data_IF_536613183529
#
_entry.id   IF_536613183529
#
_cell.length_a   1.000
_cell.length_b   1.000
_cell.length_c   1.000
_cell.angle_alpha   90.00
_cell.angle_beta   90.00
_cell.angle_gamma   90.00
#
_symmetry.space_group_name_H-M   'P 1'
#
loop_
_entity.id
_entity.type
_entity.pdbx_description
1 polymer ?
#
# COMPACT_ATOMS: atom_id res chain seq x y z
N UNK A 1 -11.54 9.06 -5.51
CA UNK A 1 -11.12 7.29 -4.70
C UNK A 1 -9.85 6.65 -4.46
N UNK A 2 -9.56 6.11 -3.42
CA UNK A 2 -7.94 5.76 -3.19
C UNK A 2 -7.83 4.25 -2.99
N UNK A 3 -6.98 3.89 -3.68
CA UNK A 3 -6.72 2.60 -3.54
C UNK A 3 -5.04 2.30 -3.01
N UNK A 4 -4.50 1.04 -2.92
CA UNK A 4 -3.14 1.09 -2.86
C UNK A 4 -2.28 1.03 -4.14
N UNK A 5 -0.91 1.79 -3.86
CA UNK A 5 -0.05 1.82 -4.68
C UNK A 5 0.07 0.24 -5.66
N UNK A 6 0.35 0.37 -6.59
CA UNK A 6 0.44 -0.76 -7.59
C UNK A 6 0.95 -0.79 -9.17
N UNK A 7 2.34 -1.59 -9.28
CA UNK A 7 2.75 -1.74 -10.70
C UNK A 7 2.99 -2.93 -10.94
N UNK A 8 4.08 -2.82 -11.93
CA UNK A 8 4.15 -3.97 -12.95
C UNK A 8 5.30 -4.90 -12.15
N UNK A 9 6.21 -5.96 -12.12
CA UNK A 9 7.44 -6.63 -11.49
C UNK A 9 8.22 -6.34 -13.26
N UNK A 10 9.20 -5.52 -13.26
CA UNK A 10 10.51 -5.54 -14.11
C UNK A 10 11.34 -6.78 -14.12
N UNK A 11 12.02 -6.71 -15.21
CA UNK A 11 13.09 -7.91 -15.32
C UNK A 11 13.85 -7.70 -14.37
N UNK A 12 14.18 -9.19 -13.77
CA UNK A 12 15.22 -8.89 -12.54
C UNK A 12 15.41 -8.72 -11.26
N UNK A 13 14.20 -8.10 -11.17
CA UNK A 13 14.10 -7.59 -9.62
C UNK A 13 12.86 -8.98 -8.52
N UNK A 14 13.11 -9.12 -7.58
CA UNK A 14 12.29 -9.53 -6.62
C UNK A 14 10.89 -9.13 -6.62
N UNK A 15 10.02 -9.44 -6.03
CA UNK A 15 8.65 -9.18 -5.89
C UNK A 15 8.55 -7.82 -4.24
N UNK A 16 9.67 -8.15 -3.90
CA UNK A 16 10.05 -7.00 -2.12
C UNK A 16 10.69 -6.11 -3.01
N UNK A 17 11.75 -5.94 -4.03
CA UNK A 17 12.21 -4.33 -5.11
C UNK A 17 11.09 -3.58 -5.80
N UNK A 18 10.05 -4.70 -6.39
CA UNK A 18 9.11 -3.81 -7.07
C UNK A 18 8.29 -3.31 -6.24
N UNK A 19 8.10 -3.44 -5.17
CA UNK A 19 6.92 -3.06 -4.27
C UNK A 19 7.61 -1.56 -3.46
N UNK A 20 8.86 -1.90 -3.33
CA UNK A 20 9.97 -0.57 -2.93
C UNK A 20 10.01 0.14 -4.05
N UNK A 21 10.17 0.10 -5.37
CA UNK A 21 10.26 0.96 -6.65
C UNK A 21 9.06 1.64 -6.95
N UNK A 22 8.01 1.14 -6.81
CA UNK A 22 6.74 1.48 -6.94
C UNK A 22 6.51 2.65 -6.06
N UNK A 23 6.98 2.19 -5.07
CA UNK A 23 6.42 3.46 -3.75
C UNK A 23 7.32 4.46 -3.99
N UNK A 24 8.16 4.44 -4.44
CA UNK A 24 9.10 5.67 -4.38
C UNK A 24 8.80 6.04 -5.71
N UNK A 25 8.53 5.61 -6.72
CA UNK A 25 8.45 6.25 -8.37
C UNK A 25 6.94 6.90 -8.05
N UNK A 26 6.09 6.86 -7.96
CA UNK A 26 4.60 7.20 -7.68
C UNK A 26 4.75 8.05 -6.43
N UNK A 27 5.28 8.10 -5.49
CA UNK A 27 5.03 9.10 -4.42
C UNK A 27 5.99 9.63 -3.38
N UNK A 28 7.14 9.08 -4.09
CA UNK A 28 8.55 9.30 -3.16
C UNK A 28 8.68 8.82 -1.99
N UNK A 29 8.06 8.11 -1.30
CA UNK A 29 8.22 7.18 0.10
C UNK A 29 9.20 5.77 0.13
N UNK A 30 9.77 6.27 0.62
CA UNK A 30 10.64 5.09 0.73
C UNK A 30 10.08 3.66 1.96
N UNK A 31 9.79 2.59 1.43
CA UNK A 31 9.68 1.80 2.29
C UNK A 31 10.42 0.17 2.59
N UNK A 32 10.67 0.13 3.80
CA UNK A 32 11.78 -0.91 4.26
C UNK A 32 11.08 -2.33 4.59
N UNK A 33 10.09 -2.74 5.37
CA UNK A 33 9.34 -3.79 5.91
C UNK A 33 8.53 -4.21 4.29
N UNK A 34 8.85 -5.37 3.85
CA UNK A 34 7.78 -5.34 2.72
C UNK A 34 6.99 -7.27 3.24
N UNK A 35 5.89 -7.50 3.58
CA UNK A 35 5.42 -8.58 3.77
C UNK A 35 4.33 -9.20 2.82
N UNK A 36 4.30 -9.97 2.20
CA UNK A 36 3.11 -10.88 0.95
C UNK A 36 1.95 -11.10 2.22
N UNK A 37 0.43 -11.21 1.37
CA UNK A 37 -0.73 -11.14 2.32
C UNK A 37 -1.05 -12.20 1.30
N UNK A 38 -1.41 -12.19 0.10
CA UNK A 38 -2.20 -13.13 -1.05
C UNK A 38 -1.84 -12.24 -2.50
N UNK A 39 -2.78 -13.02 -3.14
CA UNK A 39 -2.23 -13.02 -4.76
C UNK A 39 -3.80 -12.84 -5.00
N UNK A 40 -4.36 -12.33 -6.32
CA UNK A 40 -5.63 -12.25 -6.76
C UNK A 40 -5.43 -12.28 -8.57
N UNK A 41 -6.15 -12.80 -9.44
CA UNK A 41 -5.98 -12.59 -10.58
C UNK A 41 -6.93 -11.57 -11.13
N UNK A 42 -6.25 -10.88 -12.14
CA UNK A 42 -6.74 -9.88 -12.35
C UNK A 42 -6.51 -9.77 -14.30
N UNK A 43 -8.47 -10.00 -14.78
CA UNK A 43 -8.38 -10.48 -15.64
C UNK A 43 -7.91 -9.26 -16.94
N UNK A 44 -7.67 -8.13 -16.88
CA UNK A 44 -7.90 -7.08 -17.63
C UNK A 44 -6.37 -6.34 -17.79
N UNK A 45 -5.24 -6.10 -18.45
CA UNK A 45 -5.64 -7.45 -19.77
C UNK A 45 -4.85 -8.53 -19.43
N UNK A 46 -4.51 -9.82 -18.67
CA UNK A 46 -4.03 -10.70 -17.67
C UNK A 46 -3.12 -10.81 -16.73
N UNK A 47 -3.54 -10.25 -15.78
CA UNK A 47 -2.41 -9.80 -14.77
C UNK A 47 -2.57 -10.98 -13.53
N UNK A 48 -1.48 -11.14 -12.90
CA UNK A 48 -1.42 -12.13 -11.34
C UNK A 48 -1.48 -10.70 -10.60
N UNK A 49 -2.20 -10.08 -9.69
CA UNK A 49 -1.94 -9.27 -8.63
C UNK A 49 -1.40 -9.95 -7.48
N UNK A 50 -0.45 -9.51 -7.20
CA UNK A 50 0.55 -9.62 -5.81
C UNK A 50 -0.06 -8.61 -4.71
N UNK A 51 -0.55 -8.80 -3.42
CA UNK A 51 -0.94 -7.87 -2.26
C UNK A 51 0.56 -8.43 -1.30
N UNK A 52 0.58 -6.82 -0.58
CA UNK A 52 1.91 -6.78 0.04
C UNK A 52 1.63 -5.59 1.00
N UNK A 53 1.89 -5.78 2.36
CA UNK A 53 1.87 -4.63 3.28
C UNK A 53 3.33 -4.62 3.69
N UNK A 54 3.78 -2.76 3.26
CA UNK A 54 5.15 -2.61 3.50
C UNK A 54 5.29 -1.19 4.85
N UNK A 55 5.88 -1.37 5.56
CA UNK A 55 6.83 0.20 5.94
C UNK A 55 7.08 1.12 5.90
N UNK A 56 6.62 2.17 5.88
CA UNK A 56 7.31 3.15 5.55
C UNK A 56 8.09 3.86 6.51
N UNK A 57 9.91 4.32 5.96
CA UNK A 57 10.25 4.80 6.86
C UNK A 57 10.77 6.31 6.24
N UNK A 58 10.15 6.98 5.40
CA UNK A 58 10.01 8.48 4.82
C UNK A 58 8.79 8.51 5.17
N UNK A 59 8.22 10.44 5.60
CA UNK A 59 6.95 10.72 4.96
C UNK A 59 6.49 11.60 3.87
N UNK A 60 7.70 12.31 3.50
CA UNK A 60 7.67 13.35 2.62
C UNK A 60 7.42 12.69 1.50
N UNK A 61 5.78 12.82 1.07
CA UNK A 61 5.15 12.81 -0.70
C UNK A 61 5.98 13.68 -1.71
N UNK A 62 6.68 13.02 -2.42
CA UNK A 62 6.85 14.17 -3.89
C UNK A 62 6.81 12.75 -4.86
N UNK A 63 5.61 13.41 -5.93
CA UNK A 63 5.39 12.66 -7.05
C UNK A 63 6.67 12.80 -7.91
N UNK A 64 6.95 11.76 -8.50
CA UNK A 64 8.34 11.60 -8.96
C UNK A 64 7.99 11.25 -10.71
N UNK A 65 6.55 11.05 -10.91
CA UNK A 65 5.80 10.46 -12.05
C UNK A 65 4.35 10.87 -12.22
N UNK A 66 4.11 11.48 -13.59
CA UNK A 66 2.48 12.01 -13.74
C UNK A 66 1.15 10.93 -13.28
N UNK A 67 1.65 9.57 -12.88
CA UNK A 67 0.86 8.69 -12.66
C UNK A 67 0.00 9.36 -11.83
N UNK A 68 -0.28 9.27 -10.54
CA UNK A 68 -0.83 9.57 -9.92
C UNK A 68 -1.54 11.28 -10.07
N UNK A 69 -2.73 11.48 -9.45
CA UNK A 69 -3.57 12.48 -9.21
C UNK A 69 -3.22 12.98 -7.68
N UNK A 70 -3.11 12.08 -6.35
CA UNK A 70 -3.21 12.45 -5.26
C UNK A 70 -2.45 11.11 -4.59
N UNK A 71 -1.76 11.41 -3.79
CA UNK A 71 -1.11 10.50 -2.71
C UNK A 71 -1.28 11.09 -1.00
N UNK A 72 -1.86 10.60 -0.64
CA UNK A 72 -2.06 11.22 1.48
C UNK A 72 -1.87 10.34 1.63
N UNK A 73 -1.33 10.53 3.23
CA UNK A 73 -1.79 9.47 4.55
C UNK A 73 -2.50 9.33 4.88
N UNK A 74 -3.47 8.41 5.39
CA UNK A 74 -4.56 8.52 5.96
C UNK A 74 -4.81 7.95 7.27
N UNK A 75 -5.30 8.54 8.34
CA UNK A 75 -4.90 7.90 9.85
C UNK A 75 -6.25 6.61 10.11
N UNK A 76 -5.44 5.52 10.66
CA UNK A 76 -6.45 4.42 10.88
C UNK A 76 -7.92 4.95 11.16
N UNK A 77 -8.36 5.78 11.67
CA UNK A 77 -9.92 6.32 11.95
C UNK A 77 -10.05 6.71 10.57
N UNK A 78 -10.19 7.19 9.75
CA UNK A 78 -10.30 8.15 8.36
C UNK A 78 -10.48 6.43 7.45
N UNK A 79 -9.38 5.30 7.86
CA UNK A 79 -9.51 4.67 6.54
C UNK A 79 -10.52 3.40 7.06
N UNK A 80 -11.06 3.58 8.39
CA UNK A 80 -12.21 2.65 8.69
C UNK A 80 -13.68 3.14 8.66
N UNK A 81 -13.69 4.65 8.47
CA UNK A 81 -14.47 5.47 8.03
C UNK A 81 -14.65 5.08 6.66
N UNK A 82 -13.92 5.15 5.85
CA UNK A 82 -13.83 5.13 4.23
C UNK A 82 -14.36 3.36 4.11
N UNK A 83 -13.81 2.38 4.61
CA UNK A 83 -14.53 1.29 4.44
C UNK A 83 -16.18 0.65 5.28
N UNK A 84 -16.19 1.43 5.84
CA UNK A 84 -17.86 1.52 6.09
C UNK A 84 -18.50 2.46 5.55
N UNK A 85 -18.06 2.78 4.56
CA UNK A 85 -18.99 4.18 3.23
C UNK A 85 -19.59 4.82 4.34
N UNK A 86 -18.59 5.50 5.25
CA UNK A 86 -19.59 6.64 6.05
C UNK A 86 -19.21 7.55 4.95
N UNK A 87 -20.30 8.78 4.92
CA UNK A 87 -21.00 10.20 4.35
C UNK A 87 -19.94 10.56 4.59
N UNK A 88 -19.62 10.83 5.94
CA UNK A 88 -18.33 11.41 6.78
C UNK A 88 -17.12 11.55 6.31
N UNK A 89 -16.48 10.11 6.00
CA UNK A 89 -15.17 10.30 5.75
C UNK A 89 -14.44 10.88 4.22
N UNK A 90 -13.93 11.16 4.59
CA UNK A 90 -12.89 12.08 3.81
C UNK A 90 -12.32 11.62 2.42
N UNK A 91 -12.50 10.26 1.93
CA UNK A 91 -12.61 9.69 0.62
C UNK A 91 -13.19 8.09 0.61
N UNK A 92 -13.26 7.85 -0.03
CA UNK A 92 -13.70 6.93 -0.95
C UNK A 92 -13.22 5.47 -1.28
N UNK A 93 -12.54 4.49 -0.84
CA UNK A 93 -12.19 3.52 -0.89
C UNK A 93 -12.49 2.37 -1.96
N UNK A 94 -11.55 1.53 -2.80
CA UNK A 94 -11.85 0.24 -4.02
C UNK A 94 -12.76 -0.78 -3.44
N UNK A 95 -13.57 -0.44 -3.95
CA UNK A 95 -14.66 -1.66 -3.88
C UNK A 95 -14.31 -3.30 -3.44
N UNK A 96 -15.28 -3.59 -2.33
CA UNK A 96 -15.17 -4.38 -1.67
C UNK A 96 -14.92 -5.57 -2.42
N UNK A 97 -14.04 -6.54 -2.86
CA UNK A 97 -14.06 -7.84 -3.20
C UNK A 97 -12.54 -7.55 -4.07
N UNK A 98 -11.62 -6.44 -4.38
CA UNK A 98 -11.05 -5.87 -4.48
C UNK A 98 -9.09 -6.31 -3.69
N UNK A 99 -8.26 -6.26 -4.17
CA UNK A 99 -6.97 -7.03 -3.42
C UNK A 99 -6.92 -5.93 -2.49
N UNK A 100 -6.91 -4.34 -3.06
CA UNK A 100 -6.57 -3.36 -2.69
C UNK A 100 -7.52 -2.97 -0.62
N UNK A 101 -8.80 -3.78 -1.05
CA UNK A 101 -9.81 -3.82 -0.56
C UNK A 101 -9.56 -4.39 0.49
N UNK A 102 -8.89 -5.78 0.37
CA UNK A 102 -9.02 -7.39 1.30
C UNK A 102 -7.66 -6.95 2.18
N UNK A 103 -6.46 -6.34 1.55
CA UNK A 103 -5.21 -5.70 2.08
C UNK A 103 -5.68 -4.56 2.98
N UNK A 104 -6.33 -3.38 2.92
CA UNK A 104 -6.81 -2.46 3.76
C UNK A 104 -7.55 -2.87 4.93
N UNK A 105 -8.28 -4.04 4.65
CA UNK A 105 -9.11 -4.72 6.07
C UNK A 105 -8.47 -5.92 6.98
N UNK A 106 -7.32 -6.35 6.23
CA UNK A 106 -6.51 -7.07 6.76
C UNK A 106 -5.11 -5.90 7.75
N UNK A 107 -4.84 -4.96 7.58
CA UNK A 107 -4.60 -4.17 7.78
C UNK A 107 -4.52 -3.30 9.05
N UNK A 108 -6.27 -3.19 8.76
CA UNK A 108 -7.16 -2.13 9.98
C UNK A 108 -7.52 -3.86 11.01
N UNK A 109 -7.02 -4.59 10.86
CA UNK A 109 -7.58 -5.78 11.67
C UNK A 109 -6.47 -5.97 12.63
N UNK A 110 -5.29 -6.22 11.67
CA UNK A 110 -3.69 -6.83 12.14
C UNK A 110 -3.07 -6.38 13.08
N UNK A 111 -2.84 -6.62 14.42
CA UNK A 111 -1.70 -6.23 15.81
C UNK A 111 -0.42 -6.07 15.07
N UNK A 112 -0.65 -6.37 14.09
CA UNK A 112 1.15 -6.87 13.84
C UNK A 112 1.91 -5.27 13.26
N UNK A 113 1.30 -5.00 12.63
CA UNK A 113 1.02 -3.35 11.67
C UNK A 113 0.42 -2.29 12.95
N UNK A 114 0.09 -2.24 13.79
CA UNK A 114 0.31 -1.40 14.87
C UNK A 114 0.87 -0.39 15.65
N UNK A 115 1.98 -1.68 16.14
CA UNK A 115 3.17 -0.66 16.53
C UNK A 115 4.01 -0.44 15.73
N UNK A 116 4.43 1.14 16.28
CA UNK A 116 6.39 1.56 15.62
C UNK A 116 6.99 0.04 15.38
N UNK A 117 7.43 -0.48 14.59
CA UNK A 117 8.75 -1.31 14.48
C UNK A 117 9.81 -0.73 15.22
N UNK A 118 10.32 -0.35 16.90
CA UNK A 118 11.48 0.48 17.26
C UNK A 118 12.57 0.02 16.24
N UNK A 119 13.35 1.03 16.07
CA UNK A 119 14.22 1.23 15.51
C UNK A 119 15.79 0.15 16.08
N UNK A 120 15.72 -0.91 15.69
CA UNK A 120 17.05 -2.12 15.82
C UNK A 120 18.15 -1.58 15.20
N UNK A 121 19.17 -1.30 16.18
CA UNK A 121 20.31 -0.51 15.69
C UNK A 121 21.01 -2.01 15.81
N UNK A 122 20.96 -2.66 14.45
CA UNK A 122 22.17 -3.41 13.80
C UNK A 122 23.30 -3.04 13.42
N UNK A 123 24.04 -2.66 14.80
CA UNK A 123 25.72 -2.86 14.46
C UNK A 123 25.98 -4.19 13.79
N UNK A 124 26.47 -4.52 13.28
CA UNK A 124 27.58 -5.47 12.66
C UNK A 124 28.37 -4.57 12.11
#
# INVERSE_FOLDING_TARGET
MFSCISGFVEAAETLEEAVRREAFEETGVIVDRVAYHSSQPWPFPNSLMLGFIAEAVSTDIHFRDDELESAEWFTRSEVIAAVKGDKSSAFSMAPKGSLASTLVHAWINDKKWQQPTSTTNAKM
#
